data_IF_897223153290
#
_entry.id   IF_897223153290
#
_cell.length_a   1.000
_cell.length_b   1.000
_cell.length_c   1.000
_cell.angle_alpha   90.00
_cell.angle_beta   90.00
_cell.angle_gamma   90.00
#
_symmetry.space_group_name_H-M   'P 1'
#
loop_
_entity.id
_entity.type
_entity.pdbx_description
1 polymer ?
#
# COMPACT_ATOMS: atom_id res chain seq x y z
N UNK A 1 58.74 75.35 19.79
CA UNK A 1 57.37 75.29 20.52
C UNK A 1 56.37 74.41 20.47
N UNK A 2 56.26 73.21 20.32
CA UNK A 2 55.62 72.14 19.73
C UNK A 2 54.74 71.73 20.93
N UNK A 3 53.53 71.58 20.48
CA UNK A 3 52.28 71.03 21.24
C UNK A 3 52.36 69.37 20.66
N UNK A 4 52.34 68.78 21.40
CA UNK A 4 51.92 67.44 20.72
C UNK A 4 50.26 67.17 21.81
N UNK A 5 49.20 66.48 19.99
CA UNK A 5 47.90 66.18 20.31
C UNK A 5 48.03 64.91 20.70
N UNK A 6 47.82 64.59 21.78
CA UNK A 6 46.78 63.07 22.47
C UNK A 6 45.53 62.91 21.47
N UNK A 7 45.68 61.68 20.47
CA UNK A 7 44.34 60.79 20.33
C UNK A 7 44.04 59.91 21.28
N UNK A 8 43.01 60.07 21.70
CA UNK A 8 42.53 59.35 22.36
C UNK A 8 41.46 58.38 21.44
N UNK A 9 42.18 56.66 21.72
CA UNK A 9 41.37 55.70 20.70
C UNK A 9 39.70 54.82 21.68
N UNK A 10 38.53 55.12 21.40
CA UNK A 10 38.05 54.39 22.14
C UNK A 10 37.55 53.19 21.71
N UNK A 11 37.87 51.81 22.25
CA UNK A 11 37.81 50.96 22.23
C UNK A 11 36.18 50.65 22.19
N UNK A 12 34.99 50.38 21.42
CA UNK A 12 34.13 49.86 21.71
C UNK A 12 33.89 48.11 21.61
N UNK A 13 33.58 47.47 22.27
CA UNK A 13 33.34 46.36 22.37
C UNK A 13 31.83 46.39 22.38
N UNK A 14 31.95 45.47 21.01
CA UNK A 14 31.01 44.81 20.49
C UNK A 14 30.51 42.84 20.92
N UNK A 15 29.85 43.28 22.17
CA UNK A 15 29.14 41.93 22.79
C UNK A 15 28.41 41.46 21.85
N UNK A 16 29.15 40.40 21.43
CA UNK A 16 28.15 39.78 20.22
C UNK A 16 27.76 38.19 21.42
N UNK A 17 26.10 38.53 21.28
CA UNK A 17 25.42 37.66 21.96
C UNK A 17 25.07 36.27 21.18
N UNK A 18 25.95 35.30 21.23
CA UNK A 18 25.61 33.82 20.74
C UNK A 18 24.31 33.50 21.11
N UNK A 19 23.52 33.37 20.41
CA UNK A 19 22.28 32.78 20.16
C UNK A 19 22.66 31.20 20.10
N UNK A 20 23.26 30.66 21.37
CA UNK A 20 23.02 29.06 21.04
C UNK A 20 21.83 28.47 20.88
N UNK A 21 20.94 28.67 20.07
CA UNK A 21 19.67 27.56 19.89
C UNK A 21 20.42 25.92 20.17
N UNK A 22 19.70 25.16 21.20
CA UNK A 22 19.92 24.11 21.50
C UNK A 22 19.43 23.66 19.92
N UNK A 23 20.28 22.95 19.12
CA UNK A 23 19.35 21.90 18.29
C UNK A 23 19.19 20.76 19.02
N UNK A 24 17.86 20.44 18.81
CA UNK A 24 17.52 19.25 19.58
C UNK A 24 17.27 18.36 18.63
N UNK A 25 18.18 17.64 19.69
CA UNK A 25 18.57 16.14 18.25
C UNK A 25 17.72 15.17 18.09
N UNK A 26 17.78 14.87 16.40
CA UNK A 26 16.81 14.12 15.88
C UNK A 26 16.12 12.71 16.94
N UNK A 27 15.06 12.53 16.58
CA UNK A 27 14.58 11.05 17.72
C UNK A 27 15.41 9.90 16.96
N UNK A 28 15.94 9.53 17.98
CA UNK A 28 16.76 8.37 17.78
C UNK A 28 16.81 7.34 18.63
N UNK A 29 17.30 5.94 18.70
CA UNK A 29 16.65 4.57 19.34
C UNK A 29 18.05 4.89 21.05
N UNK A 30 18.48 5.70 20.80
CA UNK A 30 19.45 6.34 21.75
C UNK A 30 20.59 5.16 21.80
N UNK A 31 21.47 5.47 22.93
CA UNK A 31 22.88 4.03 23.05
C UNK A 31 21.72 3.10 24.32
N UNK A 32 21.29 3.14 24.69
CA UNK A 32 20.61 1.80 26.02
C UNK A 32 20.05 0.88 24.86
N UNK A 33 20.02 -0.23 25.49
CA UNK A 33 19.67 -1.49 24.64
C UNK A 33 17.73 -1.60 24.47
N UNK A 34 17.33 -1.73 23.49
CA UNK A 34 16.09 -1.24 23.02
C UNK A 34 15.33 -2.72 22.53
N UNK A 35 14.30 -3.03 22.83
CA UNK A 35 13.40 -3.87 22.66
C UNK A 35 12.33 -3.68 21.71
N UNK A 36 12.25 -3.45 20.44
CA UNK A 36 11.19 -3.14 19.65
C UNK A 36 10.12 -4.02 19.88
N UNK A 37 9.03 -3.91 19.76
CA UNK A 37 7.68 -4.61 20.24
C UNK A 37 7.45 -4.46 18.85
N UNK A 38 7.09 -5.53 17.79
CA UNK A 38 6.51 -5.43 16.57
C UNK A 38 5.27 -5.98 16.36
N UNK A 39 4.19 -5.78 15.23
CA UNK A 39 3.15 -6.71 15.06
C UNK A 39 2.94 -6.24 13.55
N UNK A 40 3.46 -8.02 12.79
CA UNK A 40 3.41 -7.82 11.31
C UNK A 40 2.80 -8.82 10.53
N UNK A 41 2.23 -8.46 9.52
CA UNK A 41 1.77 -9.37 8.44
C UNK A 41 2.64 -10.46 8.24
N UNK A 42 1.96 -12.21 8.56
CA UNK A 42 2.63 -13.05 8.21
C UNK A 42 2.59 -13.47 6.53
N UNK A 43 3.57 -13.79 6.20
CA UNK A 43 3.71 -14.45 4.99
C UNK A 43 4.75 -13.33 4.02
N UNK A 44 5.03 -12.25 4.67
CA UNK A 44 5.42 -10.94 3.83
C UNK A 44 6.72 -10.84 4.10
N UNK A 45 7.96 -11.28 3.91
CA UNK A 45 9.09 -11.42 4.69
C UNK A 45 9.75 -9.52 4.53
N UNK A 46 9.22 -8.94 4.20
CA UNK A 46 9.72 -7.34 4.10
C UNK A 46 10.37 -6.85 5.48
N UNK A 47 9.05 -6.20 6.20
CA UNK A 47 9.06 -5.90 7.56
C UNK A 47 10.60 -6.43 8.60
N UNK A 48 9.97 -8.01 8.14
CA UNK A 48 10.71 -8.73 9.43
C UNK A 48 12.55 -8.51 8.59
N UNK A 49 13.06 -8.45 7.03
CA UNK A 49 14.30 -8.22 6.65
C UNK A 49 14.60 -7.01 7.12
N UNK A 50 13.71 -5.65 6.80
CA UNK A 50 14.59 -4.38 7.04
C UNK A 50 14.43 -4.07 8.90
N UNK A 51 13.66 -4.93 9.88
CA UNK A 51 13.99 -5.07 11.24
C UNK A 51 15.33 -6.01 11.54
N UNK A 52 16.01 -7.04 10.47
CA UNK A 52 16.66 -7.78 10.37
C UNK A 52 18.47 -6.57 10.01
N UNK A 53 17.79 -5.81 9.21
CA UNK A 53 18.60 -4.99 8.72
C UNK A 53 19.44 -3.78 9.65
N UNK A 54 18.09 -3.69 10.48
CA UNK A 54 18.52 -2.27 11.05
C UNK A 54 19.11 -2.65 12.30
N UNK A 55 18.92 -3.41 13.09
CA UNK A 55 19.54 -4.46 14.17
C UNK A 55 20.86 -4.15 13.87
N UNK A 56 21.26 -4.51 12.30
CA UNK A 56 22.54 -4.84 12.03
C UNK A 56 23.88 -3.40 12.07
N UNK A 57 22.81 -2.24 11.71
CA UNK A 57 23.79 -1.08 12.16
C UNK A 57 23.22 -0.27 13.02
N UNK A 58 22.25 -0.95 14.20
CA UNK A 58 21.80 -0.24 15.93
C UNK A 58 22.16 -1.45 16.51
N UNK A 59 23.37 -2.04 16.72
CA UNK A 59 23.00 -3.80 17.71
C UNK A 59 22.73 -3.08 19.24
N UNK A 60 21.95 -2.03 19.73
CA UNK A 60 21.45 -1.94 20.67
C UNK A 60 20.17 -2.20 20.52
N UNK A 61 19.56 -2.16 19.40
CA UNK A 61 18.17 -2.74 18.96
C UNK A 61 18.25 -3.85 18.41
N UNK A 62 16.93 -4.55 19.53
CA UNK A 62 16.33 -5.76 18.63
C UNK A 62 14.88 -5.46 18.68
N UNK A 63 14.51 -6.63 17.61
CA UNK A 63 12.82 -6.55 17.35
C UNK A 63 12.27 -8.27 18.26
N UNK A 64 11.04 -7.75 18.89
CA UNK A 64 10.00 -8.98 19.56
C UNK A 64 9.06 -8.83 18.24
N UNK A 65 9.10 -9.62 17.34
CA UNK A 65 8.53 -9.72 16.03
C UNK A 65 6.86 -10.58 16.57
N UNK A 66 5.95 -10.23 16.00
CA UNK A 66 4.15 -11.35 16.12
C UNK A 66 4.02 -10.80 15.01
N UNK A 67 4.03 -11.87 14.63
CA UNK A 67 3.19 -11.93 12.88
C UNK A 67 1.67 -12.84 13.54
N UNK A 68 0.89 -12.39 12.53
CA UNK A 68 -0.66 -12.55 11.97
C UNK A 68 -1.20 -12.68 11.02
N UNK A 69 -2.23 -13.14 10.47
CA UNK A 69 -2.67 -12.73 8.73
C UNK A 69 -3.74 -11.74 8.66
N UNK A 70 -3.78 -11.08 7.70
CA UNK A 70 -4.14 -9.67 7.20
C UNK A 70 -5.63 -9.80 7.90
N UNK A 71 -6.65 -10.75 7.84
CA UNK A 71 -7.62 -10.74 8.45
C UNK A 71 -7.59 -10.34 9.89
N UNK A 72 -6.87 -11.22 10.81
CA UNK A 72 -7.32 -11.19 12.03
C UNK A 72 -6.25 -9.47 12.80
N UNK A 73 -5.64 -8.93 11.59
CA UNK A 73 -4.72 -7.91 12.07
C UNK A 73 -6.14 -6.48 11.95
N UNK A 74 -6.91 -7.06 10.46
CA UNK A 74 -7.87 -6.26 10.67
C UNK A 74 -9.21 -5.95 12.33
N UNK A 75 -9.47 -7.33 12.22
CA UNK A 75 -9.92 -7.37 13.56
C UNK A 75 -9.34 -7.09 14.57
N UNK A 76 -8.23 -7.27 15.13
CA UNK A 76 -7.85 -7.46 16.31
C UNK A 76 -7.08 -6.21 16.39
N UNK A 77 -6.08 -5.31 15.89
CA UNK A 77 -5.49 -4.09 16.10
C UNK A 77 -6.17 -3.09 17.04
N UNK A 78 -7.30 -3.13 17.41
CA UNK A 78 -7.97 -2.03 18.39
C UNK A 78 -7.80 -2.47 20.13
N UNK A 79 -8.18 -3.82 19.94
CA UNK A 79 -7.67 -4.39 20.88
C UNK A 79 -6.45 -4.74 21.39
N UNK A 80 -5.21 -4.76 20.24
CA UNK A 80 -3.71 -4.84 20.76
C UNK A 80 -2.81 -3.56 21.33
N UNK A 81 -3.94 -2.51 20.37
CA UNK A 81 -3.40 -1.38 20.43
C UNK A 81 -3.50 -0.51 22.12
N UNK A 82 -4.90 -0.94 22.59
CA UNK A 82 -5.40 -0.80 23.80
C UNK A 82 -4.50 -1.44 25.11
N UNK A 83 -4.06 -2.35 24.66
CA UNK A 83 -3.19 -3.48 25.80
C UNK A 83 -2.44 -1.80 26.67
N UNK A 84 -1.76 -2.21 27.53
CA UNK A 84 -0.30 -0.97 28.30
C UNK A 84 0.94 -1.56 27.77
N UNK A 85 1.10 -2.64 27.35
CA UNK A 85 2.28 -2.59 26.55
C UNK A 85 2.04 -3.06 24.46
N UNK A 86 1.31 -1.54 24.20
CA UNK A 86 1.26 -2.03 22.54
C UNK A 86 2.15 -1.70 22.23
N UNK A 87 2.14 -2.38 20.46
CA UNK A 87 3.23 -2.46 19.89
C UNK A 87 3.90 -1.09 19.51
N UNK A 88 5.34 -1.16 19.47
CA UNK A 88 5.75 0.23 18.99
C UNK A 88 5.76 0.30 17.71
N UNK A 89 5.81 -0.77 16.56
CA UNK A 89 5.53 -0.86 15.44
C UNK A 89 4.41 -1.63 15.04
N UNK A 90 3.32 -1.35 14.25
CA UNK A 90 1.67 -1.68 14.09
C UNK A 90 1.74 -2.17 12.21
N UNK A 91 1.70 -2.68 11.51
CA UNK A 91 0.87 -3.07 10.38
C UNK A 91 -0.58 -2.35 10.51
N UNK A 92 -0.84 -1.41 9.71
CA UNK A 92 -2.01 -0.94 10.16
C UNK A 92 -3.13 -1.18 8.80
N UNK A 93 -3.91 -2.41 8.60
CA UNK A 93 -4.77 -2.12 7.47
C UNK A 93 -5.73 -0.90 6.98
N UNK A 94 -6.08 -0.81 8.45
CA UNK A 94 -6.89 0.48 8.45
C UNK A 94 -6.79 1.75 9.95
N UNK A 95 -7.07 2.91 9.85
CA UNK A 95 -6.60 3.69 10.92
C UNK A 95 -7.92 4.67 11.36
N UNK A 96 -9.18 4.91 10.73
CA UNK A 96 -10.12 5.51 11.10
C UNK A 96 -10.17 5.26 12.63
N UNK A 97 -10.84 4.40 12.76
CA UNK A 97 -11.53 4.02 14.11
C UNK A 97 -10.42 4.03 15.14
N UNK A 98 -8.99 3.72 14.73
CA UNK A 98 -7.64 3.60 15.32
C UNK A 98 -7.97 4.92 15.85
N UNK A 99 -7.73 6.06 15.82
CA UNK A 99 -7.34 7.20 15.67
C UNK A 99 -8.34 7.93 16.43
N UNK A 100 -10.06 7.65 15.86
CA UNK A 100 -10.86 8.24 16.69
C UNK A 100 -11.32 7.83 18.51
N UNK A 101 -10.18 6.57 18.26
CA UNK A 101 -9.98 6.11 20.25
C UNK A 101 -8.90 6.37 20.19
N UNK A 102 -7.98 6.66 19.97
CA UNK A 102 -6.53 7.13 20.69
C UNK A 102 -5.45 6.40 20.72
N UNK A 103 -5.27 5.56 19.69
CA UNK A 103 -4.79 4.11 19.86
C UNK A 103 -3.59 4.33 18.96
N UNK A 104 -3.51 5.42 18.21
CA UNK A 104 -2.44 5.55 17.64
C UNK A 104 -1.69 6.73 18.15
N UNK A 105 -0.09 6.55 17.95
CA UNK A 105 0.77 8.02 18.25
C UNK A 105 0.43 9.08 17.00
N UNK A 106 0.15 10.10 17.27
CA UNK A 106 0.67 11.24 16.24
C UNK A 106 1.60 11.57 15.63
N UNK A 107 2.03 11.79 14.45
CA UNK A 107 3.86 11.90 14.27
C UNK A 107 3.61 13.08 13.30
N UNK A 108 3.02 14.51 14.08
CA UNK A 108 3.23 15.61 13.41
C UNK A 108 4.54 16.04 14.18
N UNK A 109 4.82 15.57 15.32
CA UNK A 109 5.97 16.17 15.46
C UNK A 109 7.33 15.54 14.92
N UNK A 110 7.50 14.57 14.27
CA UNK A 110 8.62 13.58 14.09
C UNK A 110 8.00 14.24 12.11
N UNK A 111 7.28 14.58 11.61
CA UNK A 111 7.22 15.16 10.13
C UNK A 111 8.20 16.30 10.43
N UNK A 112 8.05 16.97 11.52
CA UNK A 112 8.92 18.33 11.09
C UNK A 112 10.34 17.57 11.57
N UNK A 113 10.69 17.13 12.64
CA UNK A 113 12.12 16.84 13.07
C UNK A 113 12.62 16.11 11.91
N UNK A 114 12.23 15.00 11.33
CA UNK A 114 12.76 14.17 10.11
C UNK A 114 12.42 15.14 9.11
N UNK A 115 11.93 15.72 8.48
CA UNK A 115 11.70 16.80 7.47
C UNK A 115 10.82 15.74 6.34
N UNK A 116 10.17 15.58 6.86
CA UNK A 116 8.82 14.08 5.81
C UNK A 116 8.01 14.95 5.15
N UNK A 117 8.20 16.41 5.08
CA UNK A 117 7.87 17.46 4.55
C UNK A 117 8.47 17.52 3.06
N UNK A 118 9.77 16.56 2.86
CA UNK A 118 10.38 16.60 1.32
C UNK A 118 9.66 15.58 0.78
N UNK A 119 8.61 14.59 1.22
CA UNK A 119 8.13 13.72 0.50
C UNK A 119 6.98 14.01 -0.42
N UNK A 120 6.40 13.53 -1.43
CA UNK A 120 5.70 13.63 -2.72
C UNK A 120 4.46 13.99 -1.61
N UNK A 121 3.59 15.07 -1.58
CA UNK A 121 2.06 14.85 -0.68
C UNK A 121 1.38 13.83 -0.85
N UNK A 122 1.38 13.18 -2.34
CA UNK A 122 0.60 12.45 -2.54
C UNK A 122 1.09 10.99 -2.17
N UNK A 123 1.95 10.80 -1.51
CA UNK A 123 2.13 9.61 -0.70
C UNK A 123 1.83 10.00 0.90
N UNK A 124 1.74 10.68 1.36
CA UNK A 124 1.23 11.17 2.88
C UNK A 124 0.07 11.11 2.94
N UNK A 125 -0.81 11.37 1.83
CA UNK A 125 -1.86 11.86 1.93
C UNK A 125 -3.28 10.58 2.51
N UNK A 126 -2.80 9.44 2.13
CA UNK A 126 -3.78 8.79 2.84
C UNK A 126 -2.93 8.18 3.86
N UNK A 127 -1.87 8.11 4.59
CA UNK A 127 -1.73 8.32 5.69
C UNK A 127 -2.14 9.35 6.81
N UNK A 128 -2.87 10.41 6.22
CA UNK A 128 -3.46 11.54 7.56
C UNK A 128 -4.75 11.04 7.57
N UNK A 129 -5.11 11.94 8.87
CA UNK A 129 -6.99 11.06 9.41
C UNK A 129 -6.83 12.42 10.29
N UNK A 130 -8.22 12.99 10.33
CA UNK A 130 -8.36 14.26 11.20
C UNK A 130 -8.82 13.77 12.57
N UNK A 131 -8.65 14.28 13.34
CA UNK A 131 -8.65 13.98 14.91
C UNK A 131 -10.08 12.79 15.38
N UNK A 132 -10.93 13.40 14.76
CA UNK A 132 -11.81 12.40 14.43
C UNK A 132 -11.77 10.89 14.07
N UNK A 133 -11.11 10.64 13.49
CA UNK A 133 -11.01 9.51 12.11
C UNK A 133 -11.60 9.55 11.35
N UNK A 134 -12.44 11.03 10.81
CA UNK A 134 -12.74 10.82 9.44
C UNK A 134 -12.81 12.13 9.51
N UNK A 135 -13.02 13.07 7.88
CA UNK A 135 -12.71 12.18 7.05
C UNK A 135 -10.91 11.75 7.05
N UNK A 136 -10.37 10.97 5.94
CA UNK A 136 -9.13 10.34 5.53
C UNK A 136 -8.61 11.65 4.82
N UNK A 137 -7.08 11.34 4.56
CA UNK A 137 -6.70 12.47 3.41
C UNK A 137 -6.47 13.88 3.75
N UNK A 138 -6.82 14.35 4.76
CA UNK A 138 -6.67 15.27 5.77
C UNK A 138 -6.33 15.46 7.37
N UNK A 139 -5.81 16.57 8.00
CA UNK A 139 -5.49 16.24 9.15
C UNK A 139 -4.31 15.66 9.55
N UNK A 140 -4.25 15.29 10.81
CA UNK A 140 -2.78 15.34 11.01
C UNK A 140 -2.04 13.56 10.20
N UNK A 141 -0.83 13.68 10.37
CA UNK A 141 0.09 12.42 10.34
C UNK A 141 -0.08 11.15 11.61
N UNK A 142 -0.74 9.96 10.78
CA UNK A 142 -0.51 9.10 11.89
C UNK A 142 0.27 7.74 11.85
N UNK A 143 0.74 7.40 10.15
CA UNK A 143 1.50 6.46 9.76
C UNK A 143 2.29 6.85 9.18
N UNK A 144 3.38 5.86 8.87
CA UNK A 144 4.12 5.75 7.25
C UNK A 144 4.43 4.91 6.75
N UNK A 145 4.39 5.22 5.07
CA UNK A 145 4.45 3.94 4.48
C UNK A 145 5.49 3.31 4.47
N UNK A 146 6.05 1.98 4.74
CA UNK A 146 7.59 1.34 4.39
C UNK A 146 7.54 1.09 2.82
N UNK A 147 6.39 1.02 1.86
CA UNK A 147 6.94 1.54 0.89
C UNK A 147 5.17 2.02 0.40
N UNK A 148 5.18 1.70 -1.70
CA UNK A 148 3.86 2.11 -1.56
C UNK A 148 3.96 1.48 -3.05
N UNK A 149 3.02 0.40 -2.12
CA UNK A 149 2.03 -0.78 -3.58
C UNK A 149 1.35 -0.35 -4.09
N UNK A 150 0.99 -1.42 -5.35
CA UNK A 150 -0.04 -1.41 -6.59
C UNK A 150 -0.20 -1.83 -7.02
N UNK A 151 -1.79 -2.47 -7.19
CA UNK A 151 -2.42 -4.02 -8.10
C UNK A 151 -2.34 -3.82 -9.29
N UNK A 152 -2.33 -4.71 -10.22
CA UNK A 152 -1.71 -5.37 -11.99
C UNK A 152 -2.22 -6.40 -12.03
N UNK A 153 -2.06 -6.66 -13.34
CA UNK A 153 -2.05 -7.82 -13.80
C UNK A 153 -0.32 -8.52 -14.23
N UNK A 154 -0.21 -9.51 -13.60
CA UNK A 154 0.77 -10.11 -13.66
C UNK A 154 -0.13 -11.87 -14.70
N UNK A 155 0.88 -11.56 -15.38
CA UNK A 155 0.99 -12.92 -16.74
C UNK A 155 2.13 -13.74 -17.29
N UNK A 156 1.37 -14.96 -17.63
CA UNK A 156 2.19 -16.13 -17.76
C UNK A 156 2.95 -15.81 -19.11
N UNK A 157 4.17 -15.77 -19.56
CA UNK A 157 4.55 -15.35 -20.56
C UNK A 157 4.83 -16.27 -21.88
N UNK A 158 4.46 -17.61 -21.26
CA UNK A 158 4.79 -18.97 -22.09
C UNK A 158 3.26 -18.53 -22.80
N UNK A 159 2.27 -18.98 -21.57
CA UNK A 159 0.82 -19.04 -22.28
C UNK A 159 0.27 -17.61 -22.86
N UNK A 160 0.57 -16.79 -22.47
CA UNK A 160 0.75 -15.67 -23.49
C UNK A 160 1.63 -15.49 -24.59
N UNK A 161 2.94 -16.07 -25.25
CA UNK A 161 3.04 -16.18 -26.60
C UNK A 161 2.55 -17.66 -27.11
N UNK A 162 1.90 -18.23 -26.54
CA UNK A 162 1.10 -19.13 -27.20
C UNK A 162 -0.35 -19.18 -27.68
N UNK A 163 -0.87 -17.77 -27.00
CA UNK A 163 -1.97 -17.22 -27.24
C UNK A 163 -1.85 -15.98 -28.59
N UNK A 164 -0.49 -16.22 -28.90
CA UNK A 164 0.07 -14.76 -29.82
C UNK A 164 0.05 -13.38 -29.04
N UNK A 165 0.31 -12.95 -27.93
CA UNK A 165 0.45 -11.92 -27.65
C UNK A 165 1.39 -11.74 -27.55
N UNK A 166 2.02 -10.41 -28.12
CA UNK A 166 3.26 -9.87 -28.51
C UNK A 166 4.24 -8.73 -27.10
N UNK A 167 2.30 -8.19 -27.41
CA UNK A 167 2.17 -6.67 -26.45
C UNK A 167 1.41 -6.93 -25.19
N UNK A 168 1.36 -6.28 -24.52
CA UNK A 168 0.03 -6.45 -23.22
C UNK A 168 -1.03 -5.74 -23.98
N UNK A 169 -2.49 -5.82 -23.50
CA UNK A 169 -3.32 -5.17 -24.35
C UNK A 169 -3.73 -4.07 -24.03
N UNK A 170 -4.20 -3.03 -25.02
CA UNK A 170 -4.20 -1.56 -24.64
C UNK A 170 -5.83 -1.05 -24.53
N UNK A 171 -6.29 -2.20 -24.29
CA UNK A 171 -7.94 -1.62 -24.45
C UNK A 171 -8.14 -2.90 -23.20
N UNK A 172 -9.37 -2.39 -22.85
CA UNK A 172 -10.24 -3.34 -22.01
C UNK A 172 -10.64 -4.26 -22.74
N UNK A 173 -11.64 -4.10 -24.12
CA UNK A 173 -11.90 -4.99 -25.15
C UNK A 173 -10.55 -5.73 -25.83
N UNK A 174 -9.65 -5.70 -26.01
CA UNK A 174 -8.37 -6.01 -26.00
C UNK A 174 -8.20 -7.36 -25.08
N UNK A 175 -8.20 -6.62 -23.98
CA UNK A 175 -8.16 -7.90 -22.55
C UNK A 175 -8.81 -8.73 -22.71
N UNK A 176 -10.14 -8.48 -22.96
CA UNK A 176 -11.55 -9.06 -22.50
C UNK A 176 -11.48 -10.54 -23.73
N UNK A 177 -10.63 -10.20 -25.44
CA UNK A 177 -10.74 -10.85 -26.12
C UNK A 177 -9.40 -12.03 -25.85
N UNK A 178 -8.10 -11.19 -24.90
CA UNK A 178 -7.42 -12.25 -24.97
C UNK A 178 -7.32 -13.46 -23.92
N UNK A 179 -8.53 -13.18 -22.83
CA UNK A 179 -9.47 -14.03 -21.57
C UNK A 179 -10.36 -15.14 -22.69
N UNK A 180 -11.08 -14.85 -23.40
CA UNK A 180 -11.74 -15.32 -24.49
C UNK A 180 -11.10 -16.50 -24.99
N UNK A 181 -9.94 -15.87 -25.93
CA UNK A 181 -8.92 -17.14 -26.51
C UNK A 181 -8.19 -18.31 -25.46
N UNK A 182 -8.03 -17.51 -24.34
CA UNK A 182 -7.51 -18.48 -23.66
C UNK A 182 -8.50 -19.37 -23.00
N UNK A 183 -9.71 -19.35 -22.16
CA UNK A 183 -10.97 -19.86 -22.65
C UNK A 183 -10.96 -20.90 -23.67
N UNK A 184 -11.06 -20.68 -24.96
CA UNK A 184 -11.36 -21.41 -25.92
C UNK A 184 -10.15 -22.41 -25.81
N UNK A 185 -8.82 -22.37 -26.00
CA UNK A 185 -7.86 -23.11 -25.96
C UNK A 185 -7.46 -24.24 -24.61
N UNK A 186 -8.76 -23.80 -24.01
CA UNK A 186 -8.70 -24.40 -22.68
C UNK A 186 -7.49 -24.68 -21.19
N UNK A 187 -7.40 -23.37 -21.40
CA UNK A 187 -6.25 -22.39 -20.57
C UNK A 187 -7.18 -22.00 -19.63
N UNK A 188 -7.09 -21.94 -18.41
CA UNK A 188 -7.46 -20.79 -17.20
C UNK A 188 -7.25 -19.73 -17.51
N UNK A 189 -8.27 -18.78 -17.86
CA UNK A 189 -8.17 -17.21 -18.29
C UNK A 189 -7.39 -16.36 -17.10
N UNK A 190 -8.32 -16.37 -15.76
CA UNK A 190 -7.80 -15.67 -14.47
C UNK A 190 -7.25 -16.93 -13.52
N UNK A 191 -6.26 -16.83 -12.84
CA UNK A 191 -5.50 -17.69 -11.49
C UNK A 191 -6.02 -16.52 -10.74
N UNK A 192 -7.59 -16.97 -9.69
CA UNK A 192 -7.79 -15.45 -8.18
C UNK A 192 -7.98 -16.56 -7.38
N UNK A 193 -8.12 -16.20 -6.47
CA UNK A 193 -8.87 -16.54 -4.52
C UNK A 193 -9.65 -15.73 -4.08
N UNK A 194 -10.64 -16.26 -3.78
CA UNK A 194 -11.93 -15.35 -3.06
C UNK A 194 -12.49 -16.39 -2.04
N UNK A 195 -11.32 -17.39 -1.34
CA UNK A 195 -11.66 -17.20 0.23
C UNK A 195 -10.95 -16.36 1.59
N UNK A 196 -12.05 -16.28 2.03
CA UNK A 196 -11.47 -15.42 3.62
C UNK A 196 -11.32 -13.74 2.88
N UNK A 197 -10.52 -13.64 2.35
CA UNK A 197 -10.24 -12.11 2.16
C UNK A 197 -10.91 -11.48 0.56
N UNK A 198 -11.54 -12.03 -0.23
CA UNK A 198 -12.31 -11.61 -0.85
C UNK A 198 -11.14 -11.14 -2.30
N UNK A 199 -10.76 -12.17 -2.83
CA UNK A 199 -9.50 -11.71 -3.55
C UNK A 199 -10.21 -10.78 -5.12
N UNK A 200 -11.33 -11.21 -5.54
CA UNK A 200 -11.93 -10.57 -6.30
C UNK A 200 -11.67 -9.29 -6.38
N UNK A 201 -11.58 -8.67 -4.97
CA UNK A 201 -11.75 -6.94 -5.17
C UNK A 201 -10.65 -6.38 -5.67
N UNK A 202 -9.45 -7.49 -5.99
CA UNK A 202 -8.23 -6.52 -6.82
C UNK A 202 -8.82 -6.80 -8.34
N UNK A 203 -9.35 -7.71 -9.41
CA UNK A 203 -9.74 -7.81 -10.32
C UNK A 203 -10.83 -6.74 -10.57
N UNK A 204 -11.87 -6.44 -9.45
CA UNK A 204 -12.83 -5.10 -9.54
C UNK A 204 -12.15 -3.94 -9.58
N UNK A 205 -11.43 -3.57 -8.35
CA UNK A 205 -10.61 -2.18 -8.10
C UNK A 205 -9.84 -1.92 -9.54
N UNK A 206 -8.97 -3.25 -10.27
CA UNK A 206 -8.32 -2.91 -11.47
C UNK A 206 -9.94 -2.54 -12.90
N UNK A 207 -10.77 -3.01 -12.50
CA UNK A 207 -11.83 -2.43 -13.62
C UNK A 207 -13.00 -1.18 -12.98
N UNK A 208 -12.96 -0.83 -11.77
CA UNK A 208 -13.09 0.10 -11.51
C UNK A 208 -12.43 1.45 -12.35
N UNK A 209 -10.83 1.51 -12.07
CA UNK A 209 -10.18 1.71 -12.82
C UNK A 209 -9.73 1.90 -14.21
N UNK A 210 -10.29 1.27 -14.78
CA UNK A 210 -10.11 1.14 -16.58
C UNK A 210 -11.49 2.05 -16.81
N UNK A 211 -12.59 2.11 -16.33
CA UNK A 211 -14.23 2.22 -16.21
C UNK A 211 -14.11 3.93 -15.78
N UNK A 212 -13.49 4.65 -15.09
CA UNK A 212 -13.14 5.93 -13.88
C UNK A 212 -11.96 6.48 -13.47
N UNK A 213 -12.19 7.54 -13.11
CA UNK A 213 -10.98 8.18 -12.15
C UNK A 213 -10.94 7.89 -10.79
N UNK A 214 -10.05 7.55 -9.94
CA UNK A 214 -9.89 7.32 -8.85
C UNK A 214 -10.67 8.29 -7.63
N UNK A 215 -11.03 9.65 -7.82
CA UNK A 215 -11.12 10.06 -7.37
C UNK A 215 -12.87 9.68 -6.68
N UNK A 216 -13.57 9.71 -7.10
CA UNK A 216 -15.30 9.28 -6.52
C UNK A 216 -14.83 8.03 -5.40
N UNK A 217 -13.56 6.73 -5.79
CA UNK A 217 -13.35 5.87 -4.95
C UNK A 217 -12.81 6.27 -3.87
N UNK A 218 -11.79 7.37 -3.89
CA UNK A 218 -10.85 7.84 -2.90
C UNK A 218 -11.77 8.48 -2.07
N UNK A 219 -13.12 9.56 -2.31
CA UNK A 219 -14.00 10.00 -1.90
C UNK A 219 -14.33 9.13 -0.70
N UNK A 220 -14.91 8.12 -1.30
CA UNK A 220 -15.39 7.13 -0.45
C UNK A 220 -14.86 6.39 0.47
N UNK A 221 -13.61 5.52 0.09
CA UNK A 221 -12.74 5.25 1.09
C UNK A 221 -12.11 6.10 2.14
N UNK A 222 -11.86 7.50 2.14
CA UNK A 222 -11.34 8.63 2.55
C UNK A 222 -12.34 8.86 3.73
N UNK A 223 -14.21 8.56 3.69
CA UNK A 223 -14.89 8.75 4.41
C UNK A 223 -15.57 10.28 4.26
N UNK A 224 -15.42 10.65 3.11
CA UNK A 224 -15.55 12.33 2.38
C UNK A 224 -17.56 12.21 3.06
N UNK A 225 -18.13 13.63 3.32
CA UNK A 225 -19.17 14.12 3.24
C UNK A 225 -20.15 13.44 1.76
N UNK A 226 -20.91 12.42 1.97
CA UNK A 226 -22.13 12.24 0.79
C UNK A 226 -21.28 11.48 -0.25
N UNK A 227 -20.01 11.12 -0.05
CA UNK A 227 -19.28 10.30 -1.11
C UNK A 227 -20.23 8.53 -1.29
N UNK A 228 -20.62 7.74 -2.34
CA UNK A 228 -20.47 7.05 -2.11
C UNK A 228 -19.92 6.06 -3.74
N UNK A 229 -19.83 4.20 -2.73
CA UNK A 229 -19.33 3.92 -3.60
C UNK A 229 -20.42 3.21 -4.90
N UNK A 230 -20.94 3.58 -4.99
CA UNK A 230 -22.26 3.51 -6.06
C UNK A 230 -22.56 4.43 -7.09
N UNK A 231 -21.60 4.87 -7.62
CA UNK A 231 -21.48 5.04 -8.97
C UNK A 231 -21.34 4.73 -10.02
N UNK A 232 -21.68 5.34 -11.38
CA UNK A 232 -21.80 4.26 -12.54
C UNK A 232 -20.83 3.72 -12.97
N UNK A 233 -19.75 4.40 -12.84
CA UNK A 233 -18.43 3.44 -13.71
C UNK A 233 -18.15 2.47 -12.46
N UNK A 234 -18.41 2.14 -10.82
CA UNK A 234 -18.49 1.17 -9.85
C UNK A 234 -19.18 -0.09 -10.68
N UNK A 235 -20.62 0.95 -10.81
CA UNK A 235 -21.84 -0.19 -11.32
C UNK A 235 -21.58 -1.37 -12.66
N UNK A 236 -20.54 -0.31 -13.13
CA UNK A 236 -20.43 -0.88 -14.56
C UNK A 236 -18.95 -2.13 -14.65
N UNK A 237 -17.83 -1.50 -13.48
CA UNK A 237 -16.83 -2.57 -13.17
C UNK A 237 -17.67 -3.51 -12.64
N UNK A 238 -18.75 -3.67 -11.85
CA UNK A 238 -18.92 -4.68 -10.99
C UNK A 238 -19.86 -5.88 -12.35
N UNK A 239 -20.64 -5.19 -13.12
CA UNK A 239 -20.86 -5.85 -14.09
C UNK A 239 -20.30 -6.72 -14.63
N UNK A 240 -18.99 -6.29 -15.42
CA UNK A 240 -17.98 -6.68 -15.80
C UNK A 240 -16.90 -7.49 -15.41
N UNK A 241 -17.30 -7.17 -14.23
CA UNK A 241 -16.63 -8.56 -13.69
C UNK A 241 -17.53 -9.86 -13.19
N UNK A 242 -18.97 -9.48 -13.09
CA UNK A 242 -19.82 -10.40 -12.88
C UNK A 242 -19.82 -11.23 -14.53
N UNK A 243 -19.80 -10.29 -15.93
CA UNK A 243 -19.68 -11.36 -16.78
C UNK A 243 -18.69 -12.10 -17.09
N UNK A 244 -17.04 -11.85 -16.40
CA UNK A 244 -16.29 -12.59 -16.05
C UNK A 244 -16.36 -13.45 -15.62
N UNK A 245 -17.31 -13.68 -14.51
CA UNK A 245 -17.53 -14.96 -13.28
C UNK A 245 -18.48 -15.99 -14.23
N UNK A 246 -19.81 -15.31 -14.97
CA UNK A 246 -20.42 -16.17 -16.16
C UNK A 246 -19.84 -16.61 -17.45
N UNK A 247 -18.77 -15.49 -17.75
CA UNK A 247 -18.48 -16.62 -19.08
C UNK A 247 -17.04 -17.70 -18.31
N UNK A 248 -17.11 -17.90 -17.35
CA UNK A 248 -16.12 -19.22 -16.42
C UNK A 248 -14.98 -18.67 -16.36
N UNK A 249 -14.28 -17.09 -16.39
CA UNK A 249 -13.25 -17.29 -16.63
C UNK A 249 -12.17 -17.31 -15.09
N UNK A 250 -12.61 -17.35 -14.09
CA UNK A 250 -12.38 -17.84 -12.87
C UNK A 250 -12.26 -19.48 -12.54
N UNK A 251 -11.08 -19.78 -11.87
CA UNK A 251 -11.05 -21.03 -11.30
C UNK A 251 -12.54 -21.63 -10.62
N UNK A 252 -13.68 -22.87 -10.75
CA UNK A 252 -14.80 -23.09 -10.43
C UNK A 252 -14.40 -23.14 -8.57
N UNK A 253 -13.45 -23.56 -8.24
CA UNK A 253 -13.26 -23.68 -6.79
C UNK A 253 -12.58 -22.10 -6.09
N UNK A 254 -13.05 -20.91 -6.53
CA UNK A 254 -12.53 -19.99 -6.37
C UNK A 254 -12.52 -19.59 -5.21
N UNK A 255 -13.58 -19.73 -4.38
CA UNK A 255 -14.33 -19.23 -3.12
C UNK A 255 -13.57 -20.81 -2.45
N UNK A 256 -12.84 -21.18 -2.69
CA UNK A 256 -12.52 -22.40 -1.70
C UNK A 256 -10.59 -22.06 -1.74
N UNK A 257 -10.21 -21.32 -2.74
CA UNK A 257 -8.97 -20.84 -2.71
C UNK A 257 -8.69 -20.20 -2.08
N UNK A 258 -7.25 -20.08 -0.95
CA UNK A 258 -6.64 -18.86 -0.36
C UNK A 258 -5.48 -18.49 -1.49
N UNK A 259 -4.69 -16.92 -0.53
CA UNK A 259 -4.23 -16.25 -1.33
C UNK A 259 -2.88 -17.04 -1.82
N UNK A 260 -1.88 -18.31 -0.35
CA UNK A 260 -1.14 -18.77 -0.86
C UNK A 260 -1.11 -20.02 -1.97
N UNK A 261 -1.88 -20.08 -1.85
CA UNK A 261 -2.78 -21.68 -2.47
C UNK A 261 -2.54 -21.16 -4.35
N UNK A 262 -3.51 -19.74 -4.47
CA UNK A 262 -3.41 -19.02 -5.14
C UNK A 262 -1.90 -18.89 -6.19
N UNK A 263 -1.52 -18.38 -5.38
CA UNK A 263 0.45 -18.28 -5.42
C UNK A 263 0.80 -19.46 -6.27
N UNK A 264 0.92 -20.51 -5.56
CA UNK A 264 1.49 -21.68 -6.02
C UNK A 264 0.99 -22.38 -7.17
N UNK A 265 -0.38 -22.37 -7.36
CA UNK A 265 -1.00 -22.70 -8.54
C UNK A 265 -0.27 -21.72 -9.75
N UNK A 266 -0.59 -20.40 -9.47
CA UNK A 266 -0.49 -19.40 -10.51
C UNK A 266 1.47 -19.43 -10.96
N UNK A 267 2.20 -19.93 -9.86
CA UNK A 267 3.56 -19.81 -10.12
C UNK A 267 3.93 -21.24 -10.95
N UNK A 268 3.21 -22.16 -10.13
CA UNK A 268 2.96 -24.01 -11.54
C UNK A 268 2.51 -23.70 -12.66
N UNK A 269 2.00 -22.80 -13.15
CA UNK A 269 1.73 -23.06 -14.63
C UNK A 269 0.21 -22.65 -14.69
N UNK A 270 -0.90 -22.79 -13.80
CA UNK A 270 -2.18 -22.75 -13.73
C UNK A 270 -2.35 -21.07 -14.13
N UNK A 271 -3.94 -21.03 -15.63
CA UNK A 271 -3.32 -19.60 -15.65
C UNK A 271 -2.75 -18.73 -16.40
N UNK A 272 -3.62 -17.65 -17.36
CA UNK A 272 -2.99 -17.05 -18.16
C UNK A 272 -2.41 -15.75 -17.51
N UNK A 273 -3.60 -15.49 -16.47
CA UNK A 273 -3.40 -14.00 -15.81
C UNK A 273 -3.65 -14.15 -14.01
N UNK A 274 -2.99 -13.14 -13.66
CA UNK A 274 -3.44 -13.02 -11.94
C UNK A 274 -3.18 -11.59 -11.83
N UNK A 275 -4.49 -10.91 -11.03
CA UNK A 275 -4.83 -9.80 -10.40
C UNK A 275 -3.86 -9.86 -8.98
N UNK A 276 -2.76 -9.14 -8.53
CA UNK A 276 -2.22 -9.38 -7.79
C UNK A 276 -1.33 -7.89 -7.83
N UNK A 277 -0.92 -7.71 -6.54
CA UNK A 277 0.53 -6.29 -6.34
C UNK A 277 1.66 -6.71 -6.60
N UNK A 278 2.38 -5.58 -6.95
CA UNK A 278 3.99 -5.78 -7.01
C UNK A 278 4.76 -6.54 -5.86
N UNK A 279 4.15 -6.51 -4.27
CA UNK A 279 4.54 -7.17 -3.35
C UNK A 279 4.93 -8.34 -3.54
N UNK A 280 4.81 -9.23 -4.75
CA UNK A 280 4.95 -10.46 -5.56
C UNK A 280 6.14 -10.55 -6.35
N UNK A 281 6.46 -9.32 -6.81
CA UNK A 281 7.68 -9.26 -8.08
C UNK A 281 8.35 -9.97 -7.41
N UNK A 282 9.42 -9.57 -6.43
CA UNK A 282 10.48 -10.23 -5.52
C UNK A 282 10.42 -11.66 -5.75
N UNK A 283 9.32 -12.33 -5.33
CA UNK A 283 8.88 -13.63 -4.88
C UNK A 283 8.91 -14.50 -6.79
N UNK A 284 8.58 -13.67 -7.46
CA UNK A 284 8.52 -14.27 -9.14
C UNK A 284 10.25 -14.11 -9.65
N UNK A 285 10.84 -12.83 -9.35
CA UNK A 285 12.32 -13.36 -9.49
C UNK A 285 13.00 -13.94 -9.22
N UNK A 286 12.52 -14.22 -7.80
CA UNK A 286 13.41 -15.32 -7.21
C UNK A 286 13.39 -16.63 -7.55
N UNK A 287 11.87 -16.98 -7.61
CA UNK A 287 11.26 -18.16 -7.56
C UNK A 287 10.54 -18.91 -9.13
N UNK A 288 10.92 -18.19 -10.24
CA UNK A 288 10.31 -17.84 -11.87
C UNK A 288 10.53 -16.72 -12.65
N UNK A 289 12.30 -16.72 -12.14
CA UNK A 289 13.22 -15.55 -13.01
C UNK A 289 12.88 -15.74 -14.36
N UNK A 290 12.47 -14.97 -15.16
CA UNK A 290 11.71 -14.97 -17.28
C UNK A 290 10.47 -15.11 -17.15
N UNK A 291 10.14 -16.08 -16.30
CA UNK A 291 8.66 -16.74 -17.05
C UNK A 291 6.80 -15.92 -16.50
N UNK A 292 7.59 -14.84 -15.83
CA UNK A 292 6.17 -14.24 -15.27
C UNK A 292 6.31 -12.25 -15.92
N UNK A 293 5.62 -11.97 -16.34
CA UNK A 293 5.77 -10.31 -16.78
C UNK A 293 4.41 -9.57 -15.90
N UNK A 294 4.68 -8.24 -16.03
CA UNK A 294 3.51 -7.43 -15.17
C UNK A 294 2.95 -5.67 -16.33
N UNK A 295 1.71 -5.85 -16.26
CA UNK A 295 1.24 -4.48 -16.69
C UNK A 295 -0.02 -3.80 -15.98
N UNK A 296 -0.40 -2.50 -16.22
CA UNK A 296 -1.20 -2.17 -15.79
C UNK A 296 -2.62 -2.23 -16.11
N UNK A 297 -3.71 -2.99 -15.86
CA UNK A 297 -5.20 -3.15 -16.35
C UNK A 297 -5.17 -1.79 -17.43
N UNK A 298 -5.50 -2.65 -18.70
CA UNK A 298 -5.78 -1.20 -19.57
C UNK A 298 -7.11 -0.22 -19.03
N UNK A 299 -6.99 0.84 -20.11
CA UNK A 299 -8.30 2.00 -19.72
C UNK A 299 -9.45 1.24 -20.84
N UNK A 300 -10.39 1.34 -20.88
CA UNK A 300 -11.20 1.53 -22.04
C UNK A 300 -11.13 1.94 -23.83
N UNK A 301 -10.68 2.68 -23.74
CA UNK A 301 -9.65 3.18 -24.71
C UNK A 301 -8.54 3.50 -24.64
N UNK A 302 -7.56 3.36 -25.64
CA UNK A 302 -6.38 3.00 -26.11
C UNK A 302 -5.56 4.44 -25.47
N UNK A 303 -4.55 4.28 -24.74
CA UNK A 303 -4.08 5.27 -24.48
C UNK A 303 -4.72 6.43 -23.16
N UNK A 304 -5.70 6.22 -22.97
CA UNK A 304 -6.89 6.57 -21.67
C UNK A 304 -6.03 6.42 -20.02
N UNK A 305 -6.43 7.04 -19.14
CA UNK A 305 -5.83 7.04 -17.93
C UNK A 305 -5.43 6.08 -17.60
N UNK A 306 -4.38 5.12 -16.84
CA UNK A 306 -4.02 4.06 -15.76
C UNK A 306 -4.78 4.48 -14.13
N UNK A 307 -5.60 3.70 -13.22
CA UNK A 307 -6.06 3.86 -12.49
C UNK A 307 -6.24 2.57 -11.89
N UNK A 308 -5.50 2.16 -10.77
CA UNK A 308 -5.25 1.09 -9.63
C UNK A 308 -4.99 1.36 -8.20
N UNK A 309 -5.48 0.15 -7.67
CA UNK A 309 -5.31 0.46 -6.30
C UNK A 309 -3.30 0.73 -6.15
N UNK A 310 -3.33 1.76 -5.46
CA UNK A 310 -2.26 1.70 -4.84
C UNK A 310 -2.17 2.50 -3.47
N UNK A 311 -1.21 2.02 -2.42
CA UNK A 311 -1.59 2.44 -1.17
C UNK A 311 0.07 2.06 -0.69
N UNK A 312 0.20 2.72 0.16
CA UNK A 312 1.18 2.67 1.60
C UNK A 312 1.07 1.44 1.54
N UNK A 313 1.80 0.72 2.23
CA UNK A 313 2.49 -0.44 3.18
C UNK A 313 2.57 0.21 4.42
N UNK A 314 1.31 0.39 5.00
CA UNK A 314 0.93 1.55 5.88
C UNK A 314 1.69 0.83 7.76
N UNK A 315 2.15 1.44 7.93
CA UNK A 315 2.70 1.18 9.47
C UNK A 315 2.67 2.31 10.88
N UNK A 316 2.07 2.25 11.98
CA UNK A 316 1.73 3.18 12.64
C UNK A 316 2.71 2.73 14.11
N UNK A 317 2.61 3.56 15.39
CA UNK A 317 3.07 3.04 16.16
C UNK A 317 2.22 3.42 17.18
N UNK A 318 1.71 2.43 18.33
CA UNK A 318 0.84 2.70 19.39
C UNK A 318 0.74 3.64 19.96
N UNK A 319 -0.05 4.52 20.34
CA UNK A 319 -0.64 5.74 21.74
C UNK A 319 0.36 5.39 22.95
N UNK A 320 0.54 3.94 23.63
CA UNK A 320 1.16 3.48 24.70
C UNK A 320 2.37 2.66 24.27
N UNK A 321 2.83 2.72 22.78
CA UNK A 321 4.61 2.52 22.61
C UNK A 321 5.36 2.82 23.48
N UNK A 322 6.00 2.01 24.40
CA UNK A 322 7.23 2.47 24.55
C UNK A 322 8.59 3.22 24.49
N UNK A 323 8.48 2.83 22.68
CA UNK A 323 10.20 2.73 22.36
C UNK A 323 9.67 3.93 20.70
N UNK A 324 8.98 5.24 21.09
CA UNK A 324 8.23 5.75 20.53
C UNK A 324 9.27 6.31 19.04
N UNK A 325 10.10 7.00 19.72
CA UNK A 325 11.11 7.99 19.19
C UNK A 325 12.20 6.79 18.40
N UNK A 326 12.19 5.73 19.25
CA UNK A 326 12.85 4.45 17.74
C UNK A 326 12.08 3.83 16.98
N UNK A 327 10.93 3.63 17.01
CA UNK A 327 9.72 3.40 16.18
C UNK A 327 9.42 4.38 15.24
N UNK A 328 9.83 5.58 15.04
CA UNK A 328 9.65 6.68 14.33
C UNK A 328 10.96 6.95 13.88
N UNK A 329 12.22 6.57 14.12
CA UNK A 329 13.64 6.47 14.10
C UNK A 329 13.72 5.55 12.50
N UNK A 330 13.28 3.94 12.74
CA UNK A 330 13.21 3.02 11.94
C UNK A 330 12.42 3.71 10.93
N UNK A 331 10.64 3.84 10.90
CA UNK A 331 10.16 4.02 9.85
C UNK A 331 10.77 5.45 8.78
N UNK A 332 11.94 6.49 9.19
CA UNK A 332 12.65 7.41 8.52
C UNK A 332 13.80 6.58 8.02
N UNK A 333 14.32 5.75 8.56
CA UNK A 333 15.42 5.15 8.22
C UNK A 333 14.92 4.37 6.70
N UNK A 334 13.93 3.70 6.72
CA UNK A 334 13.26 2.61 6.05
C UNK A 334 13.26 3.30 4.59
N UNK A 335 12.64 4.48 4.93
CA UNK A 335 12.50 5.90 3.56
C UNK A 335 14.50 6.50 2.98
N UNK A 336 14.88 6.57 4.22
CA UNK A 336 15.74 7.34 3.40
C UNK A 336 16.98 6.47 2.95
N UNK A 337 17.46 5.22 4.25
CA UNK A 337 18.65 4.52 4.19
C UNK A 337 18.31 3.71 2.87
N UNK A 338 19.85 3.67 2.10
CA UNK A 338 20.21 3.40 0.75
C UNK A 338 20.05 1.46 1.01
N UNK A 339 20.53 1.18 2.40
CA UNK A 339 20.23 -0.27 1.99
C UNK A 339 18.47 -1.00 2.44
N UNK A 340 18.13 -0.01 3.29
CA UNK A 340 16.58 0.03 3.22
C UNK A 340 15.60 -0.10 2.27
N UNK A 341 16.02 0.95 1.43
CA UNK A 341 15.55 1.17 0.08
C UNK A 341 16.11 0.03 -0.90
N UNK A 342 17.43 -0.55 -0.50
CA UNK A 342 17.44 -1.57 -1.87
C UNK A 342 16.51 -2.96 -0.96
N UNK A 343 16.56 -3.03 0.35
CA UNK A 343 16.07 -4.16 0.70
C UNK A 343 14.54 -3.96 -0.01
N UNK A 344 13.62 -3.38 0.13
CA UNK A 344 12.20 -2.72 -0.29
C UNK A 344 11.94 -3.23 -1.57
N UNK A 345 12.97 -2.57 -2.60
CA UNK A 345 12.95 -2.80 -4.00
C UNK A 345 13.15 -4.60 -4.19
N UNK A 346 13.93 -4.86 -4.15
CA UNK A 346 14.65 -6.75 -3.86
C UNK A 346 13.92 -7.75 -3.30
N UNK A 347 12.92 -7.19 -1.99
CA UNK A 347 11.93 -7.85 -1.42
C UNK A 347 10.60 -7.61 -1.78
N UNK A 348 10.22 -6.42 -1.42
CA UNK A 348 9.00 -6.02 -1.65
C UNK A 348 8.39 -5.69 -2.84
N UNK A 349 9.38 -5.76 -4.31
CA UNK A 349 9.24 -5.23 -5.37
C UNK A 349 8.71 -3.84 -5.71
N UNK A 350 8.22 -2.93 -4.82
CA UNK A 350 7.51 -2.04 -4.59
C UNK A 350 8.39 -0.93 -4.70
N UNK A 351 7.81 0.62 -4.84
CA UNK A 351 8.22 1.71 -5.18
C UNK A 351 8.94 2.11 -3.36
N UNK A 352 10.06 2.36 -3.24
CA UNK A 352 10.25 2.69 -1.47
C UNK A 352 10.02 3.89 -0.95
N UNK A 353 9.41 5.18 -2.03
CA UNK A 353 8.84 5.55 -1.60
C UNK A 353 9.82 6.68 -1.04
N UNK A 354 9.84 8.04 -0.15
CA UNK A 354 10.77 9.22 0.48
C UNK A 354 11.02 10.57 -0.48
N UNK A 355 11.84 10.87 -0.45
CA UNK A 355 12.46 12.17 -1.18
C UNK A 355 12.64 12.07 -2.39
N UNK A 356 12.00 12.77 -3.37
CA UNK A 356 11.87 12.60 -4.55
C UNK A 356 13.52 12.46 -5.43
N UNK A 357 14.62 13.28 -4.39
CA UNK A 357 16.31 13.11 -4.99
C UNK A 357 16.92 11.94 -4.70
N UNK A 358 16.32 11.06 -3.38
CA UNK A 358 16.96 9.65 -3.41
C UNK A 358 16.84 8.50 -4.79
N UNK A 359 17.70 8.57 -5.62
CA UNK A 359 17.75 7.25 -6.56
C UNK A 359 16.82 6.31 -5.85
N UNK A 360 15.93 5.56 -6.89
CA UNK A 360 15.04 3.83 -6.82
C UNK A 360 16.53 2.93 -6.97
N UNK A 361 16.75 2.21 -6.03
CA UNK A 361 17.56 1.24 -6.25
C UNK A 361 17.74 0.13 -7.74
N UNK A 362 18.73 0.37 -8.18
CA UNK A 362 18.78 -0.62 -9.63
C UNK A 362 18.08 -2.46 -9.27
N UNK A 363 17.61 -2.36 -10.45
CA UNK A 363 16.75 -3.77 -10.16
C UNK A 363 17.97 -4.66 -11.67
N UNK A 364 16.96 -5.66 -11.86
CA UNK A 364 18.06 -7.05 -12.94
C UNK A 364 16.65 -6.55 -14.12
N UNK A 365 17.60 -5.81 -15.32
CA UNK A 365 16.92 -5.86 -16.47
C UNK A 365 15.96 -7.03 -16.24
N UNK A 366 14.79 -6.83 -17.37
CA UNK A 366 13.45 -7.72 -17.58
C UNK A 366 13.15 -8.76 -16.80
N UNK A 367 13.21 -8.16 -14.96
CA UNK A 367 12.77 -8.89 -14.25
C UNK A 367 11.04 -8.38 -13.56
N UNK A 368 10.32 -9.23 -13.53
CA UNK A 368 9.15 -8.52 -12.81
C UNK A 368 9.18 -7.08 -12.23
N UNK A 369 9.81 -7.06 -10.96
CA UNK A 369 10.04 -6.11 -10.34
C UNK A 369 10.90 -4.69 -10.72
N UNK A 370 11.38 -4.89 -12.25
CA UNK A 370 11.72 -3.62 -12.96
C UNK A 370 10.43 -3.35 -13.76
N UNK A 371 9.22 -3.98 -14.47
CA UNK A 371 8.06 -4.32 -14.86
C UNK A 371 6.82 -3.45 -14.01
N UNK A 372 7.15 -3.36 -12.59
CA UNK A 372 6.48 -3.18 -11.90
C UNK A 372 6.60 -1.90 -11.13
N UNK A 373 7.74 -1.31 -11.00
CA UNK A 373 8.22 -0.25 -10.63
C UNK A 373 8.18 0.85 -11.58
N UNK A 374 8.45 0.66 -13.11
CA UNK A 374 7.83 1.22 -14.18
C UNK A 374 6.59 1.49 -14.82
N UNK A 375 5.67 0.48 -13.81
CA UNK A 375 4.16 0.93 -13.94
C UNK A 375 3.43 1.60 -12.87
N UNK A 376 4.24 1.72 -11.29
CA UNK A 376 4.32 2.15 -10.66
C UNK A 376 4.51 4.19 -11.03
N UNK A 377 5.51 4.12 -11.66
CA UNK A 377 5.69 5.36 -12.20
C UNK A 377 4.46 6.13 -12.93
N UNK A 378 4.24 5.42 -13.76
CA UNK A 378 2.98 5.26 -14.44
C UNK A 378 1.83 6.45 -14.22
N UNK A 379 1.56 5.21 -13.10
CA UNK A 379 0.50 5.21 -11.95
C UNK A 379 0.86 6.68 -11.48
N UNK A 380 1.61 7.07 -10.92
CA UNK A 380 1.84 8.32 -10.07
C UNK A 380 1.98 9.05 -10.91
N UNK A 381 2.07 9.31 -12.33
CA UNK A 381 2.59 10.21 -13.55
C UNK A 381 0.97 10.63 -14.04
N UNK A 382 0.12 9.75 -13.83
CA UNK A 382 -1.03 9.83 -14.54
C UNK A 382 -2.36 10.14 -13.18
N UNK A 383 -1.82 10.21 -12.31
CA UNK A 383 -2.15 10.59 -10.72
C UNK A 383 -3.93 9.66 -10.73
N UNK A 384 -2.95 7.69 -11.03
CA UNK A 384 -4.00 7.01 -11.04
C UNK A 384 -4.72 6.21 -9.66
N UNK A 385 -3.92 6.55 -8.86
CA UNK A 385 -3.53 5.81 -7.12
C UNK A 385 -4.64 5.64 -6.78
N UNK A 386 -5.77 4.84 -6.11
CA UNK A 386 -6.41 4.53 -5.51
C UNK A 386 -6.28 4.10 -4.31
N UNK A 387 -6.81 4.34 -3.43
CA UNK A 387 -6.49 4.08 -1.85
C UNK A 387 -7.67 2.07 -1.99
N UNK A 388 -6.88 1.26 -1.26
CA UNK A 388 -7.36 -0.02 -1.20
C UNK A 388 -9.05 -0.21 -0.62
N UNK A 389 -10.03 -0.43 -1.57
CA UNK A 389 -11.21 -0.55 -1.03
C UNK A 389 -11.85 -0.81 0.17
N UNK A 390 -11.02 -2.08 0.44
CA UNK A 390 -10.64 -2.58 1.94
C UNK A 390 -10.69 -1.65 3.03
N UNK A 391 -10.10 -0.30 2.94
CA UNK A 391 -9.60 0.81 3.92
C UNK A 391 -10.72 1.97 4.29
N UNK A 392 -11.92 2.02 3.69
CA UNK A 392 -13.35 2.61 4.00
C UNK A 392 -13.71 2.65 5.09
N UNK A 393 -13.66 1.28 6.14
CA UNK A 393 -14.21 1.28 7.00
C UNK A 393 -12.86 0.13 7.82
N UNK A 394 -12.81 -0.54 9.06
CA UNK A 394 -12.47 -1.08 9.93
C UNK A 394 -13.18 -2.82 9.66
N UNK A 395 -14.54 -2.86 9.06
CA UNK A 395 -14.71 -4.06 8.86
C UNK A 395 -15.35 -4.00 7.50
N UNK A 396 -15.61 -3.20 6.66
CA UNK A 396 -16.21 -3.13 5.20
C UNK A 396 -15.28 -4.05 4.87
N UNK A 397 -14.59 -4.87 4.59
CA UNK A 397 -13.81 -6.25 3.95
C UNK A 397 -14.41 -7.16 4.31
N UNK A 398 -14.47 -7.15 5.80
CA UNK A 398 -15.37 -8.53 5.99
C UNK A 398 -16.71 -8.82 6.18
N UNK A 399 -17.75 -7.68 6.39
CA UNK A 399 -18.79 -7.34 6.58
C UNK A 399 -19.27 -6.86 5.38
N UNK A 400 -18.60 -6.70 4.25
CA UNK A 400 -19.17 -6.15 3.03
C UNK A 400 -18.96 -6.99 1.30
N UNK A 401 -17.22 -6.52 1.53
CA UNK A 401 -16.88 -6.83 0.16
C UNK A 401 -16.60 -8.23 0.06
N UNK A 402 -16.05 -9.21 0.90
CA UNK A 402 -16.03 -10.55 0.97
C UNK A 402 -16.99 -11.23 0.73
N UNK A 403 -18.17 -11.08 1.66
CA UNK A 403 -19.21 -12.02 1.56
C UNK A 403 -20.24 -11.50 0.08
N UNK A 404 -19.99 -10.62 -0.19
CA UNK A 404 -20.32 -10.26 -1.42
C UNK A 404 -20.08 -10.37 -3.25
N UNK A 405 -18.64 -10.30 -2.86
CA UNK A 405 -17.93 -11.02 -3.83
C UNK A 405 -17.71 -12.77 -3.94
N UNK A 406 -18.23 -13.68 -2.85
CA UNK A 406 -18.54 -14.75 -2.99
C UNK A 406 -19.35 -15.50 -3.04
N UNK A 407 -20.28 -14.29 -2.81
CA UNK A 407 -21.99 -14.67 -3.51
C UNK A 407 -21.97 -14.38 -5.36
N UNK A 408 -21.27 -13.25 -5.61
CA UNK A 408 -20.73 -12.79 -6.93
C UNK A 408 -20.41 -14.54 -7.53
N UNK A 409 -19.47 -14.85 -7.24
CA UNK A 409 -19.11 -15.80 -7.80
C UNK A 409 -20.11 -17.56 -7.29
N UNK A 410 -21.03 -17.79 -6.73
CA UNK A 410 -21.45 -18.47 -6.72
C UNK A 410 -22.64 -18.11 -7.33
N UNK A 411 -23.11 -17.16 -7.85
CA UNK A 411 -24.27 -16.96 -9.23
C UNK A 411 -25.27 -16.38 -8.33
N UNK A 412 -25.45 -15.81 -7.24
CA UNK A 412 -26.76 -15.52 -6.35
C UNK A 412 -26.21 -13.96 -6.12
N UNK A 413 -25.55 -13.09 -6.53
CA UNK A 413 -25.32 -11.73 -6.55
C UNK A 413 -25.33 -11.25 -7.79
N UNK A 414 -25.73 -9.96 -8.28
CA UNK A 414 -25.37 -8.96 -9.41
C UNK A 414 -24.39 -8.28 -9.07
N UNK A 415 -23.72 -7.85 -9.99
CA UNK A 415 -22.64 -7.07 -9.92
C UNK A 415 -23.02 -5.41 -9.32
N UNK A 416 -24.35 -5.00 -9.57
CA UNK A 416 -25.00 -3.79 -9.27
C UNK A 416 -25.68 -4.02 -8.04
N UNK A 417 -26.24 -5.40 -7.89
CA UNK A 417 -26.24 -5.70 -6.44
C UNK A 417 -25.51 -6.11 -5.25
N UNK A 418 -24.35 -6.13 -6.08
CA UNK A 418 -23.42 -6.38 -4.53
C UNK A 418 -22.95 -4.61 -4.72
N UNK A 419 -22.71 -3.87 -5.72
CA UNK A 419 -22.24 -2.58 -5.07
C UNK A 419 -23.38 -1.93 -4.02
N UNK A 420 -24.69 -1.90 -4.30
CA UNK A 420 -26.14 -1.41 -3.35
C UNK A 420 -25.71 -1.95 -1.88
N UNK A 421 -24.79 -3.34 -1.77
CA UNK A 421 -24.76 -3.98 0.04
C UNK A 421 -23.87 -3.74 0.21
N UNK A 422 -22.58 -3.08 -0.35
CA UNK A 422 -21.32 -3.10 0.43
C UNK A 422 -21.89 -1.53 0.79
N UNK A 423 -22.75 -0.82 0.04
CA UNK A 423 -22.91 0.85 0.04
C UNK A 423 -23.48 0.95 1.75
N UNK A 424 -24.61 -0.06 1.42
CA UNK A 424 -25.39 0.11 2.66
C UNK A 424 -24.69 -0.38 4.15
N UNK A 425 -24.12 -1.41 3.47
CA UNK A 425 -22.79 -2.25 4.76
C UNK A 425 -22.08 -0.57 5.26
N UNK A 426 -21.59 0.15 4.29
CA UNK A 426 -20.72 1.24 4.56
C UNK A 426 -21.41 2.47 5.90
N UNK A 427 -22.72 2.53 5.13
CA UNK A 427 -23.48 3.20 5.52
C UNK A 427 -23.85 3.44 7.02
N UNK A 428 -24.30 2.07 7.26
CA UNK A 428 -24.41 1.29 8.65
C UNK A 428 -23.28 1.33 9.58
N UNK A 429 -21.99 1.00 9.17
CA UNK A 429 -20.83 1.40 9.53
C UNK A 429 -20.62 2.74 10.22
N UNK A 430 -20.45 3.31 9.51
CA UNK A 430 -20.67 5.30 9.73
C UNK A 430 -21.57 5.89 10.46
N UNK A 431 -22.43 5.30 10.50
CA UNK A 431 -23.50 5.60 11.84
C UNK A 431 -23.59 5.09 13.16
N UNK A 432 -22.84 4.44 13.77
CA UNK A 432 -22.23 3.93 15.01
C UNK A 432 -21.24 4.70 15.22
#
# INVERSE_FOLDING_TARGET
>A
MTLKSLNLVGLAALSAAAMTGTAIAAPSCGADPVVMNAYFETGFPLPTRLAEEFTKQFPNVTFDIKEDQFANMMENSPRILSEDNAPDLIRLPSMSDLVANDLLANLDGYFTEFGWDKFPAGQLVQLRVEDGGRPRGAGSLWAMGLNYSMTGVFYNKELAAKLGMTEPPQTLAEFDALLEKAKAEGIQPIMQWNKGTGGLAFPLQNLMGAYGPPEPVNDWIFQKDGATINTPEAVEAATHLENWVKAGYFPSDANAIEYFQMMSRFIGGEGLVMFNGDWESGNFDANAAGKFGFFLMPSEEAGGRHASMSAPLTFGIGAKAANKDCAAFFLDWVATNEQARKINVEVGGSNPGGPPDLPIPAVTPGSVTEATLAAGNVLATENGAMDFIANATGAIFAAGWTPELQKLVGGVQTGPGMIEAVQAEYEKQLSR
#
